data_IF_967203700966
#
_entry.id   IF_967203700966
#
_cell.length_a   1.000
_cell.length_b   1.000
_cell.length_c   1.000
_cell.angle_alpha   90.00
_cell.angle_beta   90.00
_cell.angle_gamma   90.00
#
_symmetry.space_group_name_H-M   'P 1'
#
loop_
_entity.id
_entity.type
_entity.pdbx_description
1 polymer ?
#
# COMPACT_ATOMS: atom_id res chain seq x y z
N UNK A 1 4.37 19.34 -14.55
CA UNK A 1 2.89 19.08 -14.11
C UNK A 1 3.16 19.42 -12.80
N UNK A 2 3.77 20.15 -11.75
CA UNK A 2 2.90 20.53 -10.41
C UNK A 2 2.01 21.87 -10.89
N UNK A 3 2.78 22.88 -12.11
CA UNK A 3 1.43 23.91 -12.94
C UNK A 3 -0.07 23.96 -13.12
N UNK A 4 -0.10 22.62 -13.24
CA UNK A 4 -1.16 21.52 -13.71
C UNK A 4 -2.24 21.85 -12.29
N UNK A 5 -1.69 22.02 -11.46
CA UNK A 5 -2.91 22.23 -10.32
C UNK A 5 -3.24 20.60 -9.58
N UNK A 6 -2.37 20.02 -9.70
CA UNK A 6 -2.39 18.63 -9.30
C UNK A 6 -2.09 18.55 -7.62
N UNK A 7 -3.63 17.84 -7.05
CA UNK A 7 -3.17 17.32 -5.40
C UNK A 7 -2.87 16.61 -5.00
N UNK A 8 -2.32 15.16 -6.04
CA UNK A 8 -1.78 14.20 -5.65
C UNK A 8 -0.69 13.54 -6.55
N UNK A 9 0.28 12.83 -6.13
CA UNK A 9 1.34 12.39 -7.38
C UNK A 9 1.59 10.76 -6.86
N UNK A 10 1.61 9.93 -7.92
CA UNK A 10 1.67 8.25 -7.73
C UNK A 10 3.24 8.03 -8.38
N UNK A 11 3.93 7.61 -7.30
CA UNK A 11 5.47 7.04 -8.24
C UNK A 11 5.26 5.74 -7.82
N UNK A 12 4.92 4.49 -9.15
CA UNK A 12 5.21 3.31 -9.10
C UNK A 12 6.62 3.22 -9.03
N UNK A 13 7.10 2.54 -7.73
CA UNK A 13 8.07 2.04 -7.53
C UNK A 13 8.72 0.68 -7.75
N UNK A 14 7.98 -0.19 -8.57
CA UNK A 14 7.84 -1.55 -8.54
C UNK A 14 8.99 -2.37 -8.87
N UNK A 15 10.00 -1.84 -9.72
CA UNK A 15 11.08 -2.00 -10.06
C UNK A 15 12.57 -1.34 -9.56
N UNK A 16 12.17 -0.57 -8.48
CA UNK A 16 12.94 0.15 -7.19
C UNK A 16 12.96 -0.71 -6.11
N UNK A 17 12.02 -1.89 -5.80
CA UNK A 17 12.12 -2.58 -4.79
C UNK A 17 13.21 -3.77 -4.53
N UNK A 18 13.60 -3.97 -3.89
CA UNK A 18 14.69 -5.27 -3.19
C UNK A 18 14.57 -6.27 -3.80
N UNK A 19 13.67 -6.71 -4.70
CA UNK A 19 13.17 -7.95 -5.74
C UNK A 19 14.46 -7.61 -6.38
N UNK A 20 15.09 -6.48 -6.61
CA UNK A 20 15.66 -6.33 -7.96
C UNK A 20 17.42 -5.73 -7.57
N UNK A 21 17.19 -4.62 -6.29
CA UNK A 21 18.03 -3.94 -5.44
C UNK A 21 18.91 -4.10 -4.27
N UNK A 22 19.93 -4.60 -3.86
CA UNK A 22 19.83 -4.59 -3.00
C UNK A 22 19.79 -3.01 -1.96
N UNK A 23 19.52 -3.20 -0.57
CA UNK A 23 19.65 -1.98 0.02
C UNK A 23 19.88 -0.47 0.11
N UNK A 24 21.43 -1.06 -0.08
CA UNK A 24 22.69 -0.18 -0.30
C UNK A 24 22.81 0.30 -1.81
N UNK A 25 22.54 -0.25 -2.77
CA UNK A 25 22.01 0.07 -4.01
C UNK A 25 21.04 1.00 -4.24
N UNK A 26 20.15 0.21 -3.90
CA UNK A 26 18.97 1.54 -3.34
C UNK A 26 18.97 2.78 -2.85
N UNK A 27 19.50 3.00 -1.93
CA UNK A 27 19.97 4.19 -1.25
C UNK A 27 21.04 5.20 -1.94
N UNK A 28 21.79 4.30 -2.81
CA UNK A 28 22.80 4.65 -3.85
C UNK A 28 22.02 5.27 -4.77
N UNK A 29 21.31 4.60 -5.86
CA UNK A 29 21.01 4.79 -7.10
C UNK A 29 19.42 5.81 -7.06
N UNK A 30 18.35 5.66 -6.02
CA UNK A 30 17.00 6.11 -5.58
C UNK A 30 17.06 7.08 -4.53
N UNK A 31 17.87 7.39 -3.63
CA UNK A 31 16.95 8.10 -2.10
C UNK A 31 17.45 9.33 -2.26
N UNK A 32 17.96 9.92 -3.37
CA UNK A 32 18.52 10.98 -3.83
C UNK A 32 17.33 11.94 -4.46
N UNK A 33 17.64 11.53 -5.02
CA UNK A 33 16.25 11.76 -6.29
C UNK A 33 14.84 11.07 -6.04
N UNK A 34 14.57 10.49 -4.65
CA UNK A 34 13.09 10.21 -4.61
C UNK A 34 12.68 11.57 -3.39
N UNK A 35 14.05 11.70 -2.76
CA UNK A 35 14.29 12.76 -1.87
C UNK A 35 13.50 14.37 -2.42
N UNK A 36 14.46 14.56 -3.77
CA UNK A 36 14.53 15.87 -4.75
C UNK A 36 12.83 16.02 -5.03
N UNK A 37 11.92 14.71 -5.67
CA UNK A 37 10.97 14.52 -6.14
C UNK A 37 9.45 14.68 -4.68
N UNK A 38 10.21 14.21 -3.77
CA UNK A 38 9.16 14.20 -2.28
C UNK A 38 9.22 15.86 -2.06
N UNK A 39 10.37 16.30 -1.70
CA UNK A 39 10.37 17.90 -1.03
C UNK A 39 10.06 18.79 -2.47
N UNK A 40 9.87 18.69 -3.81
CA UNK A 40 9.51 18.90 -4.65
C UNK A 40 7.92 19.14 -4.77
N UNK A 41 7.38 18.58 -4.35
CA UNK A 41 5.81 17.87 -4.06
C UNK A 41 5.33 18.92 -3.06
N UNK A 42 5.90 18.17 -1.65
CA UNK A 42 6.00 19.23 -0.42
C UNK A 42 5.86 20.53 -0.18
N UNK A 43 6.91 21.38 -1.26
CA UNK A 43 7.07 22.68 -1.30
C UNK A 43 5.87 23.53 -2.15
N UNK A 44 4.97 22.08 -3.14
CA UNK A 44 3.74 22.74 -4.11
C UNK A 44 2.62 22.41 -3.29
N UNK A 45 2.66 21.93 -1.78
CA UNK A 45 1.20 21.28 -1.05
C UNK A 45 0.40 19.99 -1.59
N UNK A 46 1.85 19.35 -2.15
CA UNK A 46 0.87 17.79 -3.31
C UNK A 46 1.57 16.97 -2.34
N UNK A 47 0.54 15.76 -2.18
CA UNK A 47 0.82 14.93 -1.26
C UNK A 47 1.50 13.97 -2.42
N UNK A 48 2.42 13.07 -2.18
CA UNK A 48 3.02 11.95 -2.51
C UNK A 48 3.19 10.64 -2.44
N UNK A 49 2.66 9.73 -3.14
CA UNK A 49 2.34 8.39 -3.08
C UNK A 49 3.22 7.75 -3.82
N UNK A 50 4.12 6.82 -2.90
CA UNK A 50 5.44 5.84 -3.07
C UNK A 50 4.64 4.26 -3.32
N UNK A 51 4.15 3.73 -4.28
CA UNK A 51 3.97 2.52 -4.34
C UNK A 51 4.57 1.14 -4.92
N UNK A 52 4.61 0.57 -4.01
CA UNK A 52 5.72 -0.69 -4.51
C UNK A 52 4.42 -1.89 -3.61
N UNK A 53 4.29 -2.86 -4.28
CA UNK A 53 3.99 -3.80 -4.40
C UNK A 53 4.35 -5.09 -3.49
N UNK A 54 5.69 -5.46 -3.77
CA UNK A 54 6.91 -6.12 -2.91
C UNK A 54 8.22 -6.01 -2.76
N UNK A 55 9.14 -6.64 -2.00
CA UNK A 55 10.60 -5.97 -1.93
C UNK A 55 10.43 -4.85 -0.84
N UNK A 56 9.51 -4.61 0.19
CA UNK A 56 9.45 -3.30 0.61
C UNK A 56 10.09 -3.79 1.72
N UNK A 57 10.06 -4.69 2.42
CA UNK A 57 10.45 -4.85 4.03
C UNK A 57 11.94 -3.88 4.30
N UNK A 58 12.91 -4.58 3.82
CA UNK A 58 14.34 -4.26 3.96
C UNK A 58 14.30 -2.70 3.67
N UNK A 59 13.08 -2.03 2.93
CA UNK A 59 13.69 -0.54 2.74
C UNK A 59 12.58 0.09 3.72
N UNK A 60 12.23 -0.34 4.80
CA UNK A 60 11.34 0.35 5.83
C UNK A 60 11.83 1.09 6.33
N UNK A 61 13.08 1.28 7.01
CA UNK A 61 13.96 2.53 7.98
C UNK A 61 14.33 3.78 6.61
N UNK A 62 14.46 3.51 5.26
CA UNK A 62 14.81 3.90 4.27
C UNK A 62 13.40 5.15 3.96
N UNK A 63 12.07 4.70 3.92
CA UNK A 63 11.28 5.30 3.88
C UNK A 63 10.66 5.57 4.81
N UNK A 64 11.16 5.60 6.36
CA UNK A 64 10.79 6.93 7.25
C UNK A 64 11.78 8.00 7.05
N UNK A 65 13.28 7.81 6.65
CA UNK A 65 14.26 9.15 6.12
C UNK A 65 13.77 9.84 4.69
N UNK A 66 12.55 9.38 3.98
CA UNK A 66 12.18 9.69 2.66
C UNK A 66 10.63 10.50 3.40
N UNK A 67 10.06 10.05 3.99
CA UNK A 67 9.09 11.36 4.38
C UNK A 67 7.75 11.69 3.19
N UNK A 68 8.00 10.52 2.60
CA UNK A 68 6.88 10.91 1.36
C UNK A 68 5.48 10.49 2.01
N UNK A 69 4.41 10.72 1.78
CA UNK A 69 3.34 10.38 2.77
C UNK A 69 2.06 9.27 2.67
N UNK A 70 2.49 8.75 1.47
CA UNK A 70 1.40 7.52 1.61
C UNK A 70 2.22 6.47 1.16
N UNK A 71 2.42 5.17 1.91
CA UNK A 71 2.76 4.19 1.28
C UNK A 71 1.25 2.91 0.89
N UNK A 72 1.48 2.74 -0.61
CA UNK A 72 0.61 2.23 -1.43
C UNK A 72 0.93 1.37 -2.12
N UNK A 73 0.06 -0.06 -1.91
CA UNK A 73 -0.06 -1.60 -3.00
C UNK A 73 0.88 -2.15 -2.18
N UNK A 74 1.35 -2.33 -1.27
CA UNK A 74 2.25 -3.21 -0.58
C UNK A 74 1.20 -4.88 -0.12
N UNK A 75 1.23 -5.74 -0.23
CA UNK A 75 0.93 -6.61 -0.64
C UNK A 75 1.07 -8.20 0.50
N UNK A 76 0.39 -8.49 1.22
CA UNK A 76 0.66 -9.45 2.03
C UNK A 76 1.20 -10.83 2.36
N UNK A 77 0.95 -11.04 1.03
CA UNK A 77 1.33 -12.07 -0.22
C UNK A 77 2.45 -12.35 -0.96
N UNK A 78 2.84 -11.38 -0.64
CA UNK A 78 4.45 -11.23 -1.64
C UNK A 78 5.22 -10.76 -0.18
N UNK A 79 6.75 -11.62 -1.28
CA UNK A 79 8.15 -10.80 -0.65
C UNK A 79 8.01 -11.14 0.77
N UNK A 80 7.90 -11.79 0.91
CA UNK A 80 7.42 -11.73 2.83
C UNK A 80 6.94 -10.50 3.11
N UNK A 81 5.85 -10.10 3.65
CA UNK A 81 5.48 -8.99 3.68
C UNK A 81 4.86 -9.73 4.93
N UNK A 82 5.49 -8.15 6.27
CA UNK A 82 4.53 -8.39 7.18
C UNK A 82 3.80 -7.01 7.63
N UNK A 83 2.19 -7.16 7.88
CA UNK A 83 1.91 -5.68 7.98
C UNK A 83 2.07 -5.29 9.29
N UNK A 84 2.25 -6.01 10.25
CA UNK A 84 2.11 -5.23 11.89
C UNK A 84 3.61 -4.66 11.66
N UNK A 85 4.74 -5.17 11.04
CA UNK A 85 6.23 -4.66 10.94
C UNK A 85 5.91 -3.21 10.42
N UNK A 86 5.27 -3.22 9.29
CA UNK A 86 5.03 -2.18 8.50
C UNK A 86 4.50 -1.11 9.58
N UNK A 87 3.35 -1.54 9.95
CA UNK A 87 2.19 -0.48 10.82
C UNK A 87 3.27 0.30 11.89
N UNK A 88 4.39 -0.69 12.97
CA UNK A 88 5.03 -0.39 13.71
C UNK A 88 6.57 0.73 12.85
N UNK A 89 6.94 0.01 11.82
CA UNK A 89 7.84 1.25 11.13
C UNK A 89 7.63 2.17 11.07
N UNK A 90 6.77 2.31 9.55
CA UNK A 90 6.15 3.34 8.95
C UNK A 90 4.63 4.17 9.25
N UNK A 91 4.55 2.95 9.91
CA UNK A 91 2.77 3.71 9.95
C UNK A 91 2.01 4.59 10.94
N UNK A 92 3.43 5.34 11.57
CA UNK A 92 2.66 6.50 12.34
C UNK A 92 3.11 7.76 11.57
N UNK A 93 4.04 7.58 10.47
CA UNK A 93 4.48 8.86 9.89
C UNK A 93 3.72 8.96 8.63
N UNK A 94 3.79 7.24 8.08
CA UNK A 94 3.08 7.64 6.61
C UNK A 94 1.65 7.11 6.76
N UNK A 95 0.55 7.32 5.95
CA UNK A 95 -0.44 6.84 5.19
C UNK A 95 -0.21 5.51 4.88
N UNK A 96 -0.71 4.28 5.06
CA UNK A 96 -0.62 2.93 4.57
C UNK A 96 -2.06 2.84 4.26
N UNK A 97 -1.93 1.84 2.48
CA UNK A 97 -2.62 2.06 1.55
C UNK A 97 -2.73 0.48 1.15
N UNK A 98 -3.34 -0.30 1.26
CA UNK A 98 -3.00 -1.77 0.55
C UNK A 98 -3.51 -2.29 1.59
N UNK A 99 -2.83 -3.97 1.11
CA UNK A 99 -3.33 -5.16 2.55
C UNK A 99 -4.18 -5.94 2.16
N UNK A 100 -4.80 -6.31 1.00
CA UNK A 100 -5.66 -7.14 0.67
C UNK A 100 -5.03 -7.85 -0.83
N UNK A 101 -4.16 -9.10 -1.05
CA UNK A 101 -4.21 -9.43 -2.25
C UNK A 101 -4.63 -9.62 -3.43
N UNK A 102 -4.99 -9.34 -4.49
CA UNK A 102 -5.75 -9.00 -5.25
C UNK A 102 -6.10 -9.96 -6.29
N UNK A 103 -5.10 -10.59 -6.50
CA UNK A 103 -4.93 -12.02 -7.64
C UNK A 103 -5.59 -13.45 -7.05
N UNK A 104 -4.54 -13.95 -5.34
CA UNK A 104 -4.90 -15.04 -4.88
C UNK A 104 -6.31 -14.49 -4.19
N UNK A 105 -6.70 -14.09 -3.77
CA UNK A 105 -7.93 -13.16 -2.57
C UNK A 105 -9.11 -12.53 -3.63
N UNK A 106 -8.75 -11.40 -4.41
CA UNK A 106 -10.38 -11.14 -4.79
C UNK A 106 -10.85 -11.83 -6.16
N UNK A 107 -9.39 -11.76 -7.23
CA UNK A 107 -9.53 -12.46 -8.15
C UNK A 107 -10.24 -13.94 -8.13
N UNK A 108 -9.21 -14.80 -7.24
CA UNK A 108 -9.76 -16.17 -7.25
C UNK A 108 -10.08 -16.75 -6.13
N UNK A 109 -10.05 -16.16 -4.74
CA UNK A 109 -10.61 -16.44 -3.50
C UNK A 109 -11.75 -16.84 -3.71
N UNK A 110 -12.58 -17.35 -1.87
CA UNK A 110 -13.56 -17.37 -1.53
C UNK A 110 -14.52 -16.13 -1.06
N UNK A 111 -15.35 -15.98 -0.56
CA UNK A 111 -15.85 -14.72 0.19
C UNK A 111 -15.16 -14.64 1.80
N UNK A 112 -15.09 -16.21 2.17
CA UNK A 112 -14.89 -16.50 3.39
C UNK A 112 -13.22 -15.74 3.34
N UNK A 113 -12.28 -16.29 2.34
CA UNK A 113 -10.96 -16.20 2.15
C UNK A 113 -10.49 -14.00 2.18
N UNK A 114 -11.62 -13.74 1.46
CA UNK A 114 -12.00 -12.20 1.68
C UNK A 114 -12.30 -11.43 2.65
N UNK A 115 -13.08 -12.25 3.41
CA UNK A 115 -13.32 -12.07 4.58
C UNK A 115 -12.45 -11.92 5.83
N UNK A 116 -11.60 -13.07 5.61
CA UNK A 116 -10.38 -13.16 6.56
C UNK A 116 -9.51 -12.44 6.33
N UNK A 117 -9.40 -11.93 5.26
CA UNK A 117 -7.99 -11.29 4.79
C UNK A 117 -8.61 -9.37 5.01
N UNK A 118 -9.36 -9.03 4.73
CA UNK A 118 -10.10 -7.77 5.63
C UNK A 118 -9.90 -7.91 6.55
N UNK A 119 -10.13 -8.24 7.62
CA UNK A 119 -10.50 -8.48 9.11
C UNK A 119 -8.76 -8.68 9.78
N UNK A 120 -7.96 -9.51 9.01
CA UNK A 120 -6.24 -9.53 9.35
C UNK A 120 -5.90 -7.93 9.19
N UNK A 121 -5.98 -7.47 7.82
CA UNK A 121 -5.58 -6.47 7.07
C UNK A 121 -5.89 -5.19 8.03
N UNK A 122 -7.24 -4.92 8.61
CA UNK A 122 -7.35 -3.84 9.67
C UNK A 122 -7.26 -4.14 11.16
N UNK A 123 -7.15 -5.17 11.61
CA UNK A 123 -6.97 -5.25 13.11
C UNK A 123 -5.38 -5.31 12.69
N UNK A 124 -4.16 -5.47 12.05
CA UNK A 124 -3.09 -5.17 11.74
C UNK A 124 -2.74 -3.71 11.55
N UNK A 125 -3.60 -3.05 10.63
CA UNK A 125 -3.35 -1.75 10.05
C UNK A 125 -4.02 -0.30 10.69
N UNK A 126 -5.18 -0.46 11.00
CA UNK A 126 -6.08 0.28 11.75
C UNK A 126 -6.08 1.09 12.65
N UNK A 127 -5.20 0.56 13.67
CA UNK A 127 -5.00 0.93 14.97
C UNK A 127 -4.22 2.42 15.54
N UNK A 128 -4.52 3.01 15.79
CA UNK A 128 -4.15 4.36 15.64
C UNK A 128 -4.47 5.86 14.50
N UNK A 129 -5.13 5.02 13.15
CA UNK A 129 -5.45 6.04 12.01
C UNK A 129 -4.56 5.66 10.98
N UNK A 130 -4.91 5.93 10.05
CA UNK A 130 -3.62 6.10 8.98
C UNK A 130 -3.72 5.36 8.03
N UNK A 131 -5.07 4.60 8.14
CA UNK A 131 -5.04 3.25 7.37
C UNK A 131 -5.97 3.32 5.87
N UNK A 132 -5.86 2.89 4.43
CA UNK A 132 -6.74 2.82 3.71
C UNK A 132 -6.72 1.25 3.51
N UNK A 133 -7.92 0.80 3.15
CA UNK A 133 -8.02 -0.90 2.70
C UNK A 133 -8.20 -0.46 1.20
N UNK A 134 -6.73 -1.50 0.87
CA UNK A 134 -7.05 -1.43 -0.45
C UNK A 134 -6.71 -2.59 -1.04
N UNK A 135 -6.66 -3.24 -2.48
CA UNK A 135 -5.93 -4.21 -3.12
C UNK A 135 -4.36 -3.73 -3.28
N UNK A 136 -3.44 -4.90 -3.01
CA UNK A 136 -2.07 -4.83 -3.14
C UNK A 136 -1.45 -4.67 -4.66
N UNK A 137 -2.31 -4.52 -5.67
CA UNK A 137 -2.27 -4.38 -6.84
C UNK A 137 -3.93 -4.06 -7.72
N UNK A 138 -3.48 -3.81 -8.66
CA UNK A 138 -4.35 -3.86 -10.15
C UNK A 138 -5.76 -5.16 -10.08
N UNK A 139 -6.81 -4.52 -9.73
CA UNK A 139 -7.23 -5.63 -10.69
C UNK A 139 -7.20 -6.15 -11.73
N UNK A 140 -6.89 -7.66 -12.17
CA UNK A 140 -7.32 -7.52 -13.82
C UNK A 140 -8.74 -8.34 -14.54
N UNK A 141 -8.74 -9.46 -13.56
CA UNK A 141 -10.04 -9.63 -13.95
C UNK A 141 -11.19 -9.05 -13.70
N UNK A 142 -11.52 -8.04 -13.55
CA UNK A 142 -12.63 -6.82 -13.07
C UNK A 142 -13.93 -7.00 -13.72
N UNK A 143 -13.81 -8.19 -15.21
CA UNK A 143 -15.32 -8.19 -15.84
C UNK A 143 -16.11 -9.60 -15.21
N UNK A 144 -15.02 -10.33 -14.17
CA UNK A 144 -14.93 -11.62 -14.11
C UNK A 144 -16.36 -11.37 -12.67
N UNK A 145 -17.61 -12.68 -12.53
CA UNK A 145 -18.30 -12.15 -11.51
C UNK A 145 -17.93 -12.82 -10.11
N UNK A 146 -16.40 -13.64 -10.06
CA UNK A 146 -16.09 -13.83 -9.01
C UNK A 146 -15.50 -12.78 -8.48
N UNK A 147 -14.79 -12.15 -9.12
CA UNK A 147 -13.84 -10.85 -8.75
C UNK A 147 -14.85 -9.73 -8.65
N UNK A 148 -16.23 -9.49 -9.12
CA UNK A 148 -16.99 -8.44 -8.79
C UNK A 148 -17.70 -8.65 -7.19
N UNK A 149 -17.94 -9.91 -6.91
CA UNK A 149 -18.61 -10.40 -6.23
C UNK A 149 -17.70 -10.53 -4.98
N UNK A 150 -16.38 -10.86 -4.77
CA UNK A 150 -15.30 -10.72 -3.84
C UNK A 150 -14.87 -9.37 -3.78
N UNK A 151 -15.10 -8.33 -4.40
CA UNK A 151 -14.96 -6.93 -4.12
C UNK A 151 -15.80 -6.46 -3.19
N UNK A 152 -17.38 -6.46 -3.75
CA UNK A 152 -18.39 -6.11 -3.11
C UNK A 152 -18.27 -6.60 -1.65
N UNK A 153 -18.24 -7.63 -1.55
CA UNK A 153 -17.42 -8.72 -0.16
C UNK A 153 -16.53 -7.55 0.37
N UNK A 154 -15.46 -7.32 -0.27
CA UNK A 154 -14.42 -7.10 0.51
C UNK A 154 -15.22 -4.95 1.41
N UNK A 155 -15.71 -4.65 0.40
CA UNK A 155 -16.27 -3.70 0.83
C UNK A 155 -17.32 -3.54 2.00
N UNK A 156 -18.54 -4.99 1.80
CA UNK A 156 -19.60 -5.13 2.76
C UNK A 156 -18.64 -5.31 3.99
N UNK A 157 -17.66 -6.12 4.14
CA UNK A 157 -17.27 -6.49 5.55
C UNK A 157 -16.51 -5.02 6.11
N UNK A 158 -15.64 -4.56 5.68
CA UNK A 158 -14.72 -3.65 6.14
C UNK A 158 -16.41 -2.40 6.87
N UNK A 159 -17.41 -2.27 5.95
CA UNK A 159 -18.66 -1.52 6.20
C UNK A 159 -19.32 -2.08 7.75
N UNK A 160 -19.09 -3.49 7.84
CA UNK A 160 -19.09 -4.25 8.82
C UNK A 160 -18.39 -3.55 10.09
N UNK A 161 -17.32 -3.93 10.12
CA UNK A 161 -16.01 -3.33 10.88
C UNK A 161 -16.63 -1.91 11.50
N UNK A 162 -16.53 -0.89 10.25
CA UNK A 162 -16.12 0.50 10.51
C UNK A 162 -17.54 1.03 11.67
N UNK A 163 -18.59 0.08 11.55
CA UNK A 163 -19.95 0.39 11.96
C UNK A 163 -19.67 -0.43 13.36
N UNK A 164 -18.91 -1.49 13.86
CA UNK A 164 -19.00 -2.08 14.94
C UNK A 164 -19.69 -3.09 15.21
N UNK A 165 -20.02 -3.60 13.99
CA UNK A 165 -21.07 -5.09 13.65
C UNK A 165 -20.37 -6.17 13.85
N UNK A 166 -19.08 -5.89 14.24
CA UNK A 166 -18.48 -7.57 14.09
C UNK A 166 -16.67 -6.79 14.44
#
# INVERSE_FOLDING_TARGET
>A
MLEGGVDHVIRRGWYESTDFWSPSLYRELFFGFLKDEIDTCHRANVTYDYCMNSGAMPLLEIFNELKFDIFSNFDPLLSNTDLVKIKKTVGRELALCGGVNNFLVLEKGTEEEVEAAVKDAVNKLAGGGGYILAPGDSIYLSTDETTRRNFYKMIAVWKEIRNGSI
#
